data_IF_394274781868
#
_entry.id   IF_394274781868
#
_cell.length_a   1.000
_cell.length_b   1.000
_cell.length_c   1.000
_cell.angle_alpha   90.00
_cell.angle_beta   90.00
_cell.angle_gamma   90.00
#
_symmetry.space_group_name_H-M   'P 1'
#
loop_
_entity.id
_entity.type
_entity.pdbx_description
1 polymer ?
#
# COMPACT_ATOMS: atom_id res chain seq x y z
N UNK A 1 -10.16 14.07 -0.11
CA UNK A 1 -9.43 13.16 -1.07
C UNK A 1 -9.62 11.41 -0.40
N UNK A 2 -9.93 10.40 -1.11
CA UNK A 2 -10.06 9.40 -1.23
C UNK A 2 -9.53 8.55 -0.10
N UNK A 3 -7.75 8.58 -1.13
CA UNK A 3 -6.91 8.08 -0.72
C UNK A 3 -6.62 8.80 1.05
N UNK A 4 -6.42 9.84 0.92
CA UNK A 4 -6.19 10.50 2.27
C UNK A 4 -6.76 10.11 3.20
N UNK A 5 -8.76 10.29 3.32
CA UNK A 5 -9.69 9.72 4.10
C UNK A 5 -9.09 8.12 4.47
N UNK A 6 -8.52 7.48 3.39
CA UNK A 6 -8.30 6.06 3.69
C UNK A 6 -7.28 5.81 4.97
N UNK A 7 -6.52 6.66 5.04
CA UNK A 7 -5.25 6.85 5.37
C UNK A 7 -5.72 7.03 7.17
N UNK A 8 -6.75 8.24 7.30
CA UNK A 8 -7.13 8.73 8.22
C UNK A 8 -7.96 8.15 9.18
N UNK A 9 -8.47 6.70 7.93
CA UNK A 9 -9.24 6.03 8.76
C UNK A 9 -8.60 4.90 9.56
N UNK A 10 -7.33 4.50 8.75
CA UNK A 10 -6.20 3.79 9.23
C UNK A 10 -5.21 4.32 10.34
N UNK A 11 -5.43 5.21 10.91
CA UNK A 11 -5.06 6.15 11.78
C UNK A 11 -6.44 5.83 12.84
N UNK A 12 -7.56 6.34 12.63
CA UNK A 12 -8.52 6.22 13.63
C UNK A 12 -8.89 4.64 14.07
N UNK A 13 -8.46 3.75 13.35
CA UNK A 13 -8.24 2.61 13.80
C UNK A 13 -7.98 1.79 15.00
N UNK A 14 -7.21 3.13 15.47
CA UNK A 14 -5.83 3.23 16.45
C UNK A 14 -6.52 3.78 17.72
N UNK A 15 -7.70 4.61 17.30
CA UNK A 15 -7.97 5.34 19.05
C UNK A 15 -9.85 5.33 18.40
N UNK A 16 -10.45 5.43 17.60
CA UNK A 16 -11.73 5.69 16.97
C UNK A 16 -12.04 4.76 16.58
N UNK A 17 -12.87 3.49 16.96
CA UNK A 17 -13.03 2.89 15.79
C UNK A 17 -14.53 3.11 14.83
N UNK A 18 -15.22 3.94 15.68
CA UNK A 18 -16.81 4.23 15.38
C UNK A 18 -16.23 5.49 14.36
N UNK A 19 -15.27 6.24 14.06
CA UNK A 19 -15.21 7.37 13.31
C UNK A 19 -14.61 6.42 12.26
N UNK A 20 -13.49 5.71 12.50
CA UNK A 20 -12.78 5.33 11.18
C UNK A 20 -13.72 4.49 10.54
N UNK A 21 -14.78 3.59 10.50
CA UNK A 21 -15.63 3.26 10.16
C UNK A 21 -16.68 3.82 9.31
N UNK A 22 -17.29 5.37 9.99
CA UNK A 22 -17.77 6.72 9.10
C UNK A 22 -16.87 6.61 8.19
N UNK A 23 -15.55 7.14 8.01
CA UNK A 23 -14.60 7.29 6.98
C UNK A 23 -14.52 6.31 5.86
N UNK A 24 -14.58 5.28 6.27
CA UNK A 24 -14.62 4.07 5.07
C UNK A 24 -16.03 4.11 4.56
N UNK A 25 -16.97 4.29 4.80
CA UNK A 25 -18.36 4.13 4.73
C UNK A 25 -18.78 5.24 3.58
N UNK A 26 -17.66 6.75 3.90
CA UNK A 26 -18.22 7.47 3.51
C UNK A 26 -17.53 7.45 1.51
N UNK A 27 -16.48 7.02 1.58
CA UNK A 27 -15.87 6.37 0.04
C UNK A 27 -16.15 5.11 -0.20
N UNK A 28 -17.31 4.38 0.17
CA UNK A 28 -17.60 3.09 -0.32
C UNK A 28 -19.04 2.94 -0.45
N UNK A 29 -19.77 2.98 -1.76
CA UNK A 29 -21.11 3.36 -1.84
C UNK A 29 -21.92 2.13 -1.76
N UNK A 30 -23.50 1.64 -1.51
CA UNK A 30 -24.21 0.30 -1.66
C UNK A 30 -24.30 0.26 -3.14
N UNK A 31 -24.11 -1.15 -3.39
CA UNK A 31 -24.53 -2.09 -4.29
C UNK A 31 -25.70 -1.29 -5.48
N UNK A 32 -25.91 -0.81 -6.63
CA UNK A 32 -26.70 -0.67 -7.45
C UNK A 32 -26.51 1.00 -7.70
N UNK A 33 -25.67 1.80 -6.48
CA UNK A 33 -25.58 2.98 -6.55
C UNK A 33 -24.72 3.17 -8.16
N UNK A 34 -25.36 4.63 -8.35
CA UNK A 34 -24.69 5.50 -9.86
C UNK A 34 -22.99 5.18 -9.69
N UNK A 35 -22.43 5.56 -8.78
CA UNK A 35 -20.76 5.66 -8.70
C UNK A 35 -20.49 4.26 -8.16
N UNK A 36 -19.51 3.40 -8.76
CA UNK A 36 -19.46 2.09 -7.77
C UNK A 36 -18.66 2.33 -6.02
N UNK A 37 -18.01 3.76 -5.81
CA UNK A 37 -17.39 4.32 -5.07
C UNK A 37 -17.33 5.69 -5.24
N UNK A 38 -16.98 6.32 -3.99
CA UNK A 38 -16.91 8.15 -4.46
C UNK A 38 -15.27 8.43 -4.79
N UNK A 39 -14.79 8.90 -5.82
CA UNK A 39 -13.55 9.33 -6.10
C UNK A 39 -12.97 10.67 -6.33
N UNK A 40 -12.38 11.07 -5.27
CA UNK A 40 -12.26 12.57 -5.34
C UNK A 40 -10.17 12.63 -5.28
N UNK A 41 -9.30 12.68 -5.87
CA UNK A 41 -8.10 12.44 -6.05
C UNK A 41 -7.68 11.24 -6.07
N UNK A 42 -5.90 10.74 -5.28
CA UNK A 42 -5.85 9.71 -6.25
C UNK A 42 -6.38 8.43 -5.88
N UNK A 43 -6.63 7.24 -7.14
CA UNK A 43 -7.42 6.02 -7.18
C UNK A 43 -6.82 5.51 -6.20
N UNK A 44 -5.88 5.39 -5.26
CA UNK A 44 -4.88 4.25 -4.65
C UNK A 44 -6.54 3.82 -3.63
N UNK A 45 -6.59 2.21 -3.28
CA UNK A 45 -7.76 2.10 -2.58
C UNK A 45 -7.40 1.69 -1.08
N UNK A 46 -7.33 2.90 -0.52
CA UNK A 46 -6.56 2.56 1.00
C UNK A 46 -7.80 2.27 1.66
N UNK A 47 -9.39 2.11 1.09
CA UNK A 47 -10.63 1.91 2.50
C UNK A 47 -10.50 0.06 2.69
N UNK A 48 -9.69 -0.42 1.42
CA UNK A 48 -9.65 -1.92 1.98
C UNK A 48 -8.54 -1.81 2.57
N UNK A 49 -7.45 -1.64 2.98
CA UNK A 49 -6.44 -1.96 3.84
C UNK A 49 -7.19 -1.40 5.05
N UNK A 50 -7.60 -0.19 5.23
CA UNK A 50 -8.06 0.31 6.31
C UNK A 50 -9.31 -0.48 6.85
N UNK A 51 -10.45 -1.20 5.91
CA UNK A 51 -11.59 -2.11 6.73
C UNK A 51 -10.39 -3.44 6.80
N UNK A 52 -9.35 -3.96 6.21
CA UNK A 52 -8.66 -5.25 6.60
C UNK A 52 -8.48 -4.93 7.93
N UNK A 53 -7.81 -3.67 8.54
CA UNK A 53 -7.20 -3.81 9.50
C UNK A 53 -7.94 -3.71 10.64
N UNK A 54 -9.11 -3.22 10.60
CA UNK A 54 -10.01 -2.91 11.56
C UNK A 54 -10.54 -4.42 11.72
N UNK A 55 -10.83 -5.03 10.44
CA UNK A 55 -11.54 -6.39 11.04
C UNK A 55 -10.75 -6.98 11.78
N UNK A 56 -9.52 -6.93 11.71
CA UNK A 56 -8.43 -7.90 12.84
C UNK A 56 -8.60 -7.10 13.90
N UNK A 57 -8.43 -5.69 13.73
CA UNK A 57 -8.83 -5.43 15.18
C UNK A 57 -10.23 -5.55 16.34
N UNK A 58 -10.95 -5.23 15.37
CA UNK A 58 -12.33 -5.05 16.27
C UNK A 58 -12.98 -6.63 16.55
N UNK A 59 -12.72 -7.37 15.66
CA UNK A 59 -13.31 -9.21 15.58
C UNK A 59 -14.71 -9.08 15.18
N UNK A 60 -15.17 -7.90 14.82
CA UNK A 60 -16.81 -7.37 14.18
C UNK A 60 -16.72 -7.95 12.88
N UNK A 61 -16.96 -9.50 12.89
CA UNK A 61 -17.48 -10.27 11.75
C UNK A 61 -18.60 -9.61 10.59
N UNK A 62 -19.89 -9.11 11.76
CA UNK A 62 -20.70 -8.63 10.67
C UNK A 62 -20.56 -7.77 9.80
N UNK A 63 -19.84 -6.96 10.52
CA UNK A 63 -19.03 -5.54 9.30
C UNK A 63 -18.58 -6.15 8.19
N UNK A 64 -18.12 -7.33 8.06
CA UNK A 64 -17.75 -7.63 6.79
C UNK A 64 -18.96 -7.95 5.64
N UNK A 65 -20.30 -8.34 6.33
CA UNK A 65 -21.52 -8.66 5.24
C UNK A 65 -21.82 -6.97 4.53
N UNK A 66 -21.59 -6.22 5.56
CA UNK A 66 -22.02 -4.49 4.75
C UNK A 66 -21.08 -4.47 4.01
N UNK A 67 -19.57 -4.20 4.39
CA UNK A 67 -18.78 -3.51 3.36
C UNK A 67 -18.33 -4.66 2.26
N UNK A 68 -18.28 -5.69 2.17
CA UNK A 68 -17.98 -6.79 1.54
C UNK A 68 -18.54 -6.37 0.18
N UNK A 69 -19.72 -6.36 -0.02
CA UNK A 69 -19.97 -6.30 -1.44
C UNK A 69 -19.70 -4.45 -2.20
N UNK A 70 -19.85 -3.55 -0.85
CA UNK A 70 -19.28 -1.77 -1.59
C UNK A 70 -17.92 -2.42 -1.74
N UNK A 71 -16.99 -3.07 -0.92
CA UNK A 71 -15.74 -3.65 -1.69
C UNK A 71 -15.29 -3.49 -2.53
N UNK A 72 -16.26 -5.01 -3.08
CA UNK A 72 -16.52 -5.74 -4.47
C UNK A 72 -16.52 -4.47 -5.54
N UNK A 73 -17.82 -3.99 -5.77
CA UNK A 73 -17.81 -3.32 -6.58
C UNK A 73 -17.03 -2.06 -7.12
N UNK A 74 -16.43 -1.13 -5.94
CA UNK A 74 -15.63 -0.37 -6.21
C UNK A 74 -14.04 -1.08 -6.48
N UNK A 75 -13.55 -2.62 -6.33
CA UNK A 75 -12.66 -2.80 -6.85
C UNK A 75 -13.21 -3.66 -8.27
N UNK A 76 -14.06 -3.98 -8.48
CA UNK A 76 -14.52 -4.29 -9.79
C UNK A 76 -14.56 -2.83 -11.19
N UNK A 77 -14.93 -1.94 -10.57
CA UNK A 77 -14.57 -0.51 -11.34
C UNK A 77 -12.75 -0.61 -11.22
N UNK A 78 -12.25 -0.19 -10.23
CA UNK A 78 -10.43 -0.37 -10.36
C UNK A 78 -9.95 -1.40 -11.57
N UNK A 79 -10.24 -2.46 -11.50
CA UNK A 79 -9.70 -3.88 -12.23
C UNK A 79 -10.51 -3.65 -13.32
N UNK A 80 -11.17 -2.48 -13.81
CA UNK A 80 -11.98 -2.51 -15.03
C UNK A 80 -12.81 -3.65 -15.80
N UNK A 81 -13.55 -4.24 -14.37
CA UNK A 81 -14.42 -5.27 -14.67
C UNK A 81 -16.08 -4.73 -15.04
N UNK A 82 -16.36 -3.42 -14.29
CA UNK A 82 -17.42 -2.62 -14.70
C UNK A 82 -17.15 -2.00 -16.10
N UNK A 83 -18.43 -1.90 -16.82
CA UNK A 83 -18.85 -1.48 -18.15
C UNK A 83 -18.41 0.14 -18.32
N UNK A 84 -18.71 1.03 -17.20
CA UNK A 84 -18.39 2.34 -16.40
C UNK A 84 -17.09 2.53 -16.39
N UNK A 85 -16.39 1.66 -16.26
CA UNK A 85 -14.37 1.56 -15.82
C UNK A 85 -13.69 1.69 -17.93
N UNK A 86 -12.43 2.39 -17.69
CA UNK A 86 -11.64 2.68 -18.85
C UNK A 86 -10.26 2.11 -17.91
N UNK A 87 -10.23 1.83 -16.56
CA UNK A 87 -9.25 2.00 -16.11
C UNK A 87 -8.18 0.28 -16.70
N UNK A 88 -8.58 -1.03 -17.69
CA UNK A 88 -8.01 -1.63 -18.18
C UNK A 88 -8.55 -1.76 -19.80
N UNK A 89 -7.86 -0.45 -20.20
CA UNK A 89 -8.19 -0.44 -22.08
C UNK A 89 -7.38 -0.84 -22.38
N UNK A 90 -6.14 -1.34 -21.59
CA UNK A 90 -4.74 -1.66 -23.31
C UNK A 90 -4.92 -3.32 -23.29
N UNK A 91 -4.40 -3.27 -24.10
CA UNK A 91 -4.65 -5.39 -24.60
C UNK A 91 -3.37 -6.03 -23.54
N UNK A 92 -2.34 -5.46 -22.85
CA UNK A 92 -1.22 -5.87 -21.89
C UNK A 92 -2.45 -6.45 -20.92
N UNK A 93 -3.55 -6.19 -20.75
CA UNK A 93 -4.10 -5.89 -19.22
C UNK A 93 -3.44 -5.25 -18.23
N UNK A 94 -2.71 -4.15 -18.59
CA UNK A 94 -2.39 -3.26 -17.56
C UNK A 94 -2.91 -2.51 -17.11
N UNK A 95 -3.35 -1.62 -16.06
CA UNK A 95 -3.98 -0.52 -15.93
C UNK A 95 -4.08 0.73 -15.28
N UNK A 96 -4.79 1.89 -15.94
CA UNK A 96 -4.11 3.03 -15.95
C UNK A 96 -5.54 3.38 -15.58
N UNK A 97 -5.25 5.04 -14.85
CA UNK A 97 -5.96 5.44 -14.24
C UNK A 97 -6.39 7.30 -14.34
N UNK A 98 -5.35 7.33 -15.43
CA UNK A 98 -4.65 8.73 -16.14
C UNK A 98 -6.28 9.77 -17.08
N UNK A 99 -6.79 8.65 -16.95
CA UNK A 99 -8.63 9.18 -17.62
C UNK A 99 -9.63 10.03 -16.18
N UNK A 100 -9.10 9.47 -15.06
CA UNK A 100 -9.70 9.59 -13.81
C UNK A 100 -9.41 10.72 -12.64
N UNK A 101 -8.05 10.32 -12.79
CA UNK A 101 -7.12 11.46 -12.23
C UNK A 101 -5.73 11.64 -12.54
N UNK A 102 -4.97 13.12 -12.37
CA UNK A 102 -3.73 12.77 -13.28
C UNK A 102 -2.49 12.01 -12.71
N UNK A 103 -2.53 12.21 -11.15
CA UNK A 103 -1.77 10.99 -10.31
C UNK A 103 -2.25 9.53 -10.06
N UNK A 104 -0.90 8.63 -10.24
CA UNK A 104 -1.52 7.13 -10.04
C UNK A 104 -1.42 6.65 -8.85
N UNK A 105 -1.00 7.10 -7.66
CA UNK A 105 -0.17 6.67 -6.71
C UNK A 105 -0.36 7.61 -5.40
N UNK A 106 -0.76 8.85 -5.39
CA UNK A 106 -0.48 9.72 -4.43
C UNK A 106 0.45 10.40 -4.77
N UNK A 107 1.02 10.79 -5.43
CA UNK A 107 2.02 11.22 -5.39
C UNK A 107 2.26 12.34 -7.05
N UNK A 108 2.54 13.92 -6.49
CA UNK A 108 2.12 14.86 -7.57
C UNK A 108 3.37 14.67 -8.49
N UNK A 109 4.34 14.95 -8.19
CA UNK A 109 5.40 15.39 -8.85
C UNK A 109 6.66 14.11 -9.41
N UNK A 110 5.63 13.06 -8.85
CA UNK A 110 6.57 11.91 -9.34
C UNK A 110 7.48 11.58 -10.59
N UNK A 111 8.44 11.56 -10.68
CA UNK A 111 9.39 11.57 -11.85
C UNK A 111 8.74 10.66 -13.21
N UNK A 112 8.27 9.37 -13.23
CA UNK A 112 7.69 8.53 -14.57
C UNK A 112 6.12 9.12 -14.71
N UNK A 113 5.79 10.06 -13.85
CA UNK A 113 4.42 10.20 -14.27
C UNK A 113 4.34 11.58 -14.54
N UNK A 114 4.82 12.56 -13.64
CA UNK A 114 5.49 13.90 -14.80
C UNK A 114 6.09 13.57 -16.25
N UNK A 115 7.07 12.97 -16.50
CA UNK A 115 7.06 12.28 -17.94
C UNK A 115 6.09 12.07 -18.87
N UNK A 116 4.84 11.38 -18.55
CA UNK A 116 3.09 11.00 -18.79
C UNK A 116 3.40 11.79 -19.25
N UNK A 117 3.07 12.82 -18.86
CA UNK A 117 1.95 14.03 -18.60
C UNK A 117 2.72 15.42 -19.45
N UNK A 118 3.91 15.23 -19.51
CA UNK A 118 4.65 16.32 -20.14
C UNK A 118 4.99 15.76 -22.51
N UNK A 119 4.87 14.68 -21.67
CA UNK A 119 4.79 13.98 -23.44
C UNK A 119 3.57 13.48 -23.79
N UNK A 120 2.13 14.12 -22.98
CA UNK A 120 0.97 13.59 -23.47
C UNK A 120 1.12 11.99 -24.06
N UNK A 121 1.28 11.12 -22.98
CA UNK A 121 1.51 9.63 -23.30
C UNK A 121 -0.17 9.23 -22.20
N UNK A 122 -0.44 9.85 -21.85
CA UNK A 122 -2.01 9.24 -20.93
C UNK A 122 -2.63 8.20 -21.00
N UNK A 123 -2.95 7.95 -22.91
CA UNK A 123 -3.50 7.15 -23.18
C UNK A 123 -2.62 6.27 -23.86
N UNK A 124 -1.30 5.99 -23.41
CA UNK A 124 -0.67 4.98 -24.05
C UNK A 124 0.45 3.98 -22.96
N UNK A 125 0.84 4.82 -21.68
CA UNK A 125 1.35 4.38 -20.61
C UNK A 125 0.73 4.32 -19.36
N UNK A 126 1.37 3.30 -19.04
CA UNK A 126 0.35 2.86 -17.54
C UNK A 126 1.44 2.38 -16.58
N UNK A 127 0.77 2.74 -15.46
CA UNK A 127 2.19 3.11 -14.15
C UNK A 127 2.15 1.73 -13.63
N UNK A 128 3.01 0.83 -12.87
CA UNK A 128 2.81 -0.30 -11.62
C UNK A 128 2.09 -0.26 -10.79
N UNK A 129 1.87 0.65 -10.17
CA UNK A 129 0.76 0.92 -8.78
C UNK A 129 -0.45 0.43 -8.77
N UNK A 130 -0.91 1.20 -10.03
CA UNK A 130 -2.66 0.71 -10.46
C UNK A 130 -2.81 -0.73 -10.50
N UNK A 131 -2.09 -1.92 -10.73
CA UNK A 131 -2.02 -3.23 -11.25
C UNK A 131 -1.73 -3.72 -9.59
N UNK A 132 -0.62 -2.89 -9.20
CA UNK A 132 -0.19 -3.95 -8.08
C UNK A 132 -1.36 -3.85 -7.26
N UNK A 133 -2.02 -2.54 -7.17
CA UNK A 133 -2.91 -2.50 -5.62
C UNK A 133 -4.64 -3.29 -6.11
N UNK A 134 -4.08 -3.00 -7.44
CA UNK A 134 -5.23 -4.51 -7.82
C UNK A 134 -5.47 -5.69 -7.28
N UNK A 135 -4.32 -5.91 -7.67
CA UNK A 135 -4.38 -7.46 -7.29
C UNK A 135 -3.72 -7.68 -5.60
N UNK A 136 -3.37 -6.55 -4.80
CA UNK A 136 -3.77 -7.20 -3.57
C UNK A 136 -5.28 -6.64 -2.99
N UNK A 137 -5.83 -6.10 -3.96
CA UNK A 137 -7.21 -5.58 -3.20
C UNK A 137 -8.14 -7.26 -3.72
N UNK A 138 -7.52 -7.65 -4.35
CA UNK A 138 -8.44 -8.78 -5.05
C UNK A 138 -8.28 -10.07 -3.78
N UNK A 139 -6.47 -10.08 -3.72
CA UNK A 139 -6.29 -11.00 -2.29
C UNK A 139 -7.11 -10.59 -0.94
N UNK A 140 -7.42 -8.80 -0.62
CA UNK A 140 -7.86 -8.55 0.73
C UNK A 140 -9.28 -9.17 0.21
N UNK A 141 -10.17 -9.11 -0.65
CA UNK A 141 -11.67 -9.54 -0.87
C UNK A 141 -11.53 -11.08 -0.95
N UNK A 142 -10.76 -11.52 -1.41
CA UNK A 142 -11.25 -13.37 -1.49
C UNK A 142 -10.90 -13.62 0.25
N UNK A 143 -9.89 -12.89 0.79
CA UNK A 143 -9.88 -13.41 2.34
C UNK A 143 -11.24 -12.92 3.12
N UNK A 144 -12.05 -12.08 2.62
CA UNK A 144 -13.26 -11.41 3.18
C UNK A 144 -14.23 -12.36 3.04
N UNK A 145 -14.64 -12.24 1.50
CA UNK A 145 -14.85 -13.15 0.77
C UNK A 145 -15.28 -14.58 1.44
N UNK A 146 -14.34 -15.62 1.60
CA UNK A 146 -13.66 -16.89 2.13
C UNK A 146 -14.91 -16.51 3.96
N UNK A 147 -14.35 -15.66 4.66
CA UNK A 147 -15.10 -15.52 5.53
C UNK A 147 -16.27 -14.99 5.85
N UNK A 148 -17.03 -14.38 4.91
CA UNK A 148 -18.50 -14.12 5.11
C UNK A 148 -19.55 -15.54 3.73
N UNK A 149 -18.60 -16.62 3.63
CA UNK A 149 -19.48 -16.95 2.57
C UNK A 149 -19.55 -16.79 1.71
N UNK A 150 -19.07 -15.93 0.64
CA UNK A 150 -19.42 -15.19 -0.26
C UNK A 150 -17.98 -16.30 -1.83
N UNK A 151 -18.25 -17.74 -1.62
CA UNK A 151 -16.96 -18.93 -2.15
C UNK A 151 -17.26 -18.62 -3.85
N UNK A 152 -18.40 -17.89 -4.50
CA UNK A 152 -18.62 -17.92 -5.75
C UNK A 152 -17.96 -16.77 -6.27
N UNK A 153 -17.38 -15.33 -5.87
CA UNK A 153 -16.64 -14.81 -5.91
C UNK A 153 -14.81 -15.22 -6.40
N UNK A 154 -14.75 -16.01 -5.89
CA UNK A 154 -12.95 -16.41 -5.43
C UNK A 154 -12.52 -16.77 -6.92
N UNK A 155 -13.31 -17.76 -8.03
CA UNK A 155 -13.02 -17.80 -9.13
C UNK A 155 -12.67 -16.57 -9.60
N UNK A 156 -13.21 -14.91 -9.78
CA UNK A 156 -13.15 -14.08 -11.10
C UNK A 156 -11.55 -13.17 -10.33
N UNK A 157 -11.86 -13.56 -8.74
CA UNK A 157 -10.36 -12.64 -8.47
C UNK A 157 -9.34 -13.84 -8.46
N UNK A 158 -9.47 -14.93 -8.61
CA UNK A 158 -8.08 -15.88 -8.91
C UNK A 158 -7.62 -15.33 -10.43
N UNK A 159 -8.76 -15.37 -11.64
CA UNK A 159 -8.06 -15.00 -13.13
C UNK A 159 -7.68 -13.39 -12.98
N UNK A 160 -8.77 -12.65 -12.09
CA UNK A 160 -7.48 -11.47 -11.92
C UNK A 160 -6.15 -11.11 -11.75
N UNK A 161 -6.31 -11.92 -10.34
CA UNK A 161 -4.81 -12.13 -9.68
C UNK A 161 -3.72 -12.66 -10.70
N UNK A 162 -3.92 -14.28 -11.47
CA UNK A 162 -3.35 -14.32 -12.53
C UNK A 162 -2.84 -13.62 -13.81
N UNK A 163 -3.61 -12.72 -13.86
CA UNK A 163 -4.29 -12.31 -15.20
C UNK A 163 -3.16 -10.43 -15.13
N UNK A 164 -2.76 -10.27 -13.60
CA UNK A 164 -2.87 -9.20 -13.58
C UNK A 164 -1.05 -9.05 -13.21
N UNK A 165 -0.97 -10.37 -12.44
CA UNK A 165 0.78 -10.17 -11.72
C UNK A 165 1.27 -10.91 -13.57
N UNK A 166 0.41 -11.98 -13.95
CA UNK A 166 1.35 -12.40 -15.38
C UNK A 166 1.88 -11.01 -16.19
N UNK A 167 0.63 -10.23 -16.75
CA UNK A 167 0.95 -8.59 -17.08
C UNK A 167 2.20 -7.70 -16.43
N UNK A 168 2.33 -7.53 -15.33
CA UNK A 168 3.23 -6.89 -14.68
C UNK A 168 4.64 -7.51 -14.44
N UNK A 169 4.99 -9.13 -14.61
CA UNK A 169 5.88 -9.37 -14.42
C UNK A 169 6.61 -9.51 -16.02
N UNK A 170 5.48 -10.05 -16.77
CA UNK A 170 5.95 -10.04 -18.11
C UNK A 170 6.78 -8.49 -18.99
N UNK A 171 5.81 -7.66 -18.54
CA UNK A 171 6.00 -6.53 -19.09
C UNK A 171 6.89 -5.26 -18.71
N UNK A 172 6.80 -5.12 -17.20
CA UNK A 172 7.01 -4.22 -16.45
C UNK A 172 8.40 -4.70 -15.27
N UNK A 173 8.84 -5.93 -15.11
CA UNK A 173 10.20 -6.21 -14.85
C UNK A 173 11.05 -5.49 -15.80
N UNK A 174 12.43 -4.56 -15.39
CA UNK A 174 13.52 -4.61 -15.92
C UNK A 174 14.68 -4.80 -15.13
N UNK A 175 15.26 -5.95 -15.12
CA UNK A 175 16.39 -6.10 -14.29
C UNK A 175 17.85 -5.41 -14.89
N UNK A 176 17.67 -4.74 -15.67
CA UNK A 176 18.75 -3.83 -15.77
C UNK A 176 18.48 -2.42 -14.89
N UNK A 177 17.50 -2.12 -14.34
CA UNK A 177 17.32 -1.40 -13.06
C UNK A 177 17.17 -1.56 -11.57
N UNK A 178 16.60 -3.04 -11.60
CA UNK A 178 16.30 -3.61 -10.66
C UNK A 178 14.64 -3.29 -10.46
N UNK A 179 14.12 -2.93 -11.03
CA UNK A 179 12.74 -2.53 -10.74
C UNK A 179 11.62 -2.63 -11.85
N UNK A 180 10.44 -2.57 -11.28
CA UNK A 180 9.51 -2.53 -12.51
C UNK A 180 8.94 -0.93 -13.49
N UNK A 181 9.29 -1.34 -14.53
CA UNK A 181 9.03 0.40 -15.31
C UNK A 181 7.58 0.55 -15.61
N UNK A 182 7.27 1.67 -15.81
CA UNK A 182 6.52 1.87 -16.60
C UNK A 182 6.15 1.27 -17.95
N UNK A 183 5.07 1.40 -18.44
CA UNK A 183 4.89 0.85 -19.61
C UNK A 183 4.46 1.23 -20.87
N UNK A 184 4.98 1.55 -22.16
CA UNK A 184 4.36 1.76 -23.13
C UNK A 184 3.47 0.77 -24.18
N UNK A 185 2.51 1.71 -24.99
CA UNK A 185 1.48 0.69 -25.91
C UNK A 185 1.49 1.47 -26.72
N UNK A 186 1.37 0.66 -27.79
CA UNK A 186 0.51 1.48 -29.82
C UNK A 186 -0.60 1.40 -29.31
N UNK A 187 -1.09 1.71 -30.55
CA UNK A 187 -2.28 2.41 -30.73
C UNK A 187 -3.11 1.67 -30.56
N UNK A 188 -2.94 -0.02 -30.64
CA UNK A 188 -4.00 -1.17 -30.37
C UNK A 188 -3.40 -1.53 -29.21
N UNK A 189 -3.02 -0.75 -28.18
CA UNK A 189 -3.08 -1.31 -26.52
C UNK A 189 -2.21 -2.44 -26.65
N UNK A 190 -0.57 -2.66 -27.32
CA UNK A 190 0.31 -3.57 -27.19
C UNK A 190 1.09 -3.06 -26.49
N UNK A 191 1.89 -4.02 -25.73
CA UNK A 191 2.89 -3.51 -25.09
C UNK A 191 4.14 -2.88 -25.97
N UNK A 192 5.16 -2.13 -25.66
CA UNK A 192 6.33 -1.60 -26.72
C UNK A 192 7.34 -1.76 -26.21
N UNK A 193 7.66 -1.67 -24.94
CA UNK A 193 8.65 -1.73 -23.90
C UNK A 193 8.71 -0.64 -22.73
N UNK A 194 9.59 -0.73 -21.95
CA UNK A 194 9.74 0.63 -20.87
C UNK A 194 9.70 1.89 -20.91
N UNK A 195 9.36 2.46 -20.53
CA UNK A 195 8.90 4.09 -20.42
C UNK A 195 10.21 4.30 -19.77
N UNK A 196 10.95 5.13 -20.50
CA UNK A 196 12.49 5.77 -20.10
C UNK A 196 12.22 7.35 -20.39
N UNK A 197 13.14 7.64 -19.51
CA UNK A 197 13.72 9.24 -19.63
C UNK A 197 14.31 9.55 -20.92
N UNK A 198 15.15 10.42 -21.33
CA UNK A 198 15.15 11.12 -22.28
C UNK A 198 16.77 10.31 -22.86
N UNK A 199 17.25 9.87 -22.03
CA UNK A 199 18.27 9.54 -21.98
C UNK A 199 18.40 7.60 -21.85
N UNK A 200 17.10 6.81 -21.92
CA UNK A 200 16.79 6.09 -21.94
C UNK A 200 17.04 5.31 -20.76
N UNK A 201 16.89 5.83 -19.43
CA UNK A 201 17.03 5.15 -18.09
C UNK A 201 15.44 5.10 -17.91
N UNK A 202 15.95 3.80 -16.89
CA UNK A 202 13.80 3.36 -16.44
C UNK A 202 14.10 4.50 -15.71
N UNK A 203 12.14 5.05 -15.84
CA UNK A 203 12.01 6.42 -15.42
C UNK A 203 11.20 6.12 -14.16
N UNK A 204 11.08 4.65 -13.82
CA UNK A 204 10.15 4.02 -12.40
C UNK A 204 11.04 3.53 -11.24
N UNK A 205 12.65 4.42 -11.45
CA UNK A 205 13.72 4.19 -10.40
C UNK A 205 12.88 4.74 -8.52
N UNK A 206 11.94 3.66 -8.23
CA UNK A 206 11.11 4.23 -6.92
C UNK A 206 10.67 3.35 -6.48
N UNK A 207 9.49 3.80 -5.52
CA UNK A 207 8.39 2.60 -4.72
C UNK A 207 7.16 2.59 -5.96
N UNK A 208 6.78 3.07 -6.81
CA UNK A 208 5.82 2.65 -7.78
C UNK A 208 6.68 1.35 -8.24
N UNK A 209 7.32 1.02 -8.72
CA UNK A 209 8.41 -0.19 -9.06
C UNK A 209 8.66 -0.83 -8.46
N UNK A 210 8.90 -0.67 -6.74
CA UNK A 210 8.74 -1.95 -6.11
C UNK A 210 7.22 -2.30 -5.80
N UNK A 211 6.21 -1.91 -6.14
CA UNK A 211 4.67 -2.08 -5.75
C UNK A 211 4.41 -3.02 -5.75
N UNK A 212 4.78 -4.22 -6.68
CA UNK A 212 5.04 -5.50 -7.05
C UNK A 212 5.12 -6.73 -5.39
N UNK A 213 6.61 -6.03 -5.15
CA UNK A 213 6.45 -6.69 -3.46
C UNK A 213 5.08 -6.10 -2.53
N UNK A 214 4.21 -5.16 -2.48
CA UNK A 214 3.11 -5.31 -2.02
C UNK A 214 1.55 -5.64 -2.46
N UNK A 215 2.33 -6.09 -3.58
CA UNK A 215 1.01 -7.06 -4.28
C UNK A 215 1.62 -9.25 -3.60
N UNK A 216 2.62 -8.95 -3.91
CA UNK A 216 3.45 -10.50 -3.44
C UNK A 216 2.82 -10.95 -3.88
N UNK A 217 4.22 -10.60 -5.72
CA UNK A 217 3.95 -11.49 -6.66
C UNK A 217 5.27 -11.38 -7.38
N UNK A 218 6.45 -11.29 -6.17
CA UNK A 218 7.38 -11.09 -6.63
C UNK A 218 8.38 -12.15 -6.72
N UNK A 219 9.63 -12.76 -7.91
CA UNK A 219 10.14 -13.70 -7.57
C UNK A 219 10.84 -13.53 -5.97
N UNK A 220 11.99 -14.50 -5.79
CA UNK A 220 12.36 -14.72 -4.94
C UNK A 220 13.91 -13.69 -4.99
N UNK A 221 14.14 -13.53 -6.51
CA UNK A 221 15.80 -12.45 -6.86
C UNK A 221 14.88 -11.14 -6.83
N UNK A 222 13.88 -10.81 -7.42
CA UNK A 222 13.23 -9.62 -7.71
C UNK A 222 13.18 -9.67 -6.28
N UNK A 223 12.85 -9.85 -5.44
CA UNK A 223 11.98 -9.62 -3.38
C UNK A 223 13.46 -9.00 -3.05
N UNK A 224 14.80 -10.16 -3.42
CA UNK A 224 16.10 -9.74 -2.71
C UNK A 224 16.53 -8.55 -3.42
N UNK A 225 16.15 -8.01 -4.93
CA UNK A 225 16.76 -6.89 -5.42
C UNK A 225 16.23 -5.79 -4.82
N UNK A 226 15.05 -6.17 -4.83
CA UNK A 226 14.17 -4.90 -4.44
C UNK A 226 14.26 -4.52 -2.72
N UNK A 227 14.33 -5.43 -1.87
CA UNK A 227 14.42 -5.34 -0.22
C UNK A 227 16.13 -4.79 -0.48
N UNK A 228 17.02 -4.68 -1.15
CA UNK A 228 18.53 -4.34 -0.84
C UNK A 228 18.57 -2.69 -1.23
N UNK A 229 17.72 -2.30 -2.72
CA UNK A 229 17.53 -1.10 -2.46
C UNK A 229 16.80 -0.65 -1.90
N UNK A 230 15.42 -0.45 -1.37
CA UNK A 230 14.57 -0.18 -0.24
C UNK A 230 15.47 -0.20 0.93
N UNK A 231 16.23 -0.90 1.66
CA UNK A 231 16.98 -0.41 2.67
C UNK A 231 18.88 -0.23 2.41
N UNK A 232 18.71 0.03 1.39
CA UNK A 232 20.41 1.00 0.96
C UNK A 232 20.24 2.00 0.91
N UNK A 233 21.48 2.90 1.75
CA UNK A 233 21.66 4.28 1.58
C UNK A 233 22.26 4.80 0.61
N UNK A 234 22.48 4.19 -1.00
CA UNK A 234 22.58 4.55 -2.03
C UNK A 234 21.34 4.26 -2.72
N UNK A 235 20.06 4.15 -2.55
CA UNK A 235 18.94 3.63 -2.92
C UNK A 235 17.85 4.35 -2.25
N UNK A 236 16.90 3.97 -1.80
CA UNK A 236 15.62 4.07 -1.25
C UNK A 236 15.76 5.02 0.33
N UNK A 237 16.52 4.21 1.10
CA UNK A 237 17.06 4.44 2.72
C UNK A 237 17.83 6.07 2.72
N UNK A 238 17.02 6.66 3.31
CA UNK A 238 17.43 7.80 3.93
C UNK A 238 17.72 8.02 5.20
N UNK A 239 18.17 8.95 6.26
CA UNK A 239 18.33 9.05 7.50
C UNK A 239 16.94 9.44 7.96
N UNK A 240 15.62 10.22 7.13
CA UNK A 240 14.56 10.62 7.78
C UNK A 240 13.44 9.36 7.82
N UNK A 241 13.94 8.20 6.61
CA UNK A 241 13.53 7.03 6.09
C UNK A 241 13.12 6.75 4.84
N UNK A 242 12.04 6.50 4.25
CA UNK A 242 12.08 5.75 2.99
C UNK A 242 11.79 7.11 1.86
N UNK A 243 12.57 7.34 1.08
CA UNK A 243 12.55 7.93 0.31
C UNK A 243 11.55 7.36 -1.16
N UNK A 244 10.81 8.40 -1.58
CA UNK A 244 10.02 7.82 -2.82
C UNK A 244 10.83 7.14 -4.35
N UNK A 245 11.59 8.38 -4.40
CA UNK A 245 12.55 7.89 -5.78
C UNK A 245 13.75 6.86 -5.19
N UNK A 246 14.23 6.16 -6.28
CA UNK A 246 15.77 5.71 -5.86
C UNK A 246 17.26 6.86 -6.04
N UNK A 247 17.96 7.26 -4.85
CA UNK A 247 19.38 8.34 -4.61
C UNK A 247 19.48 8.34 -6.02
N UNK A 248 20.30 6.78 -6.89
CA UNK A 248 21.61 7.06 -7.53
C UNK A 248 20.00 7.02 -9.10
N UNK A 249 18.84 7.68 -9.21
CA UNK A 249 18.04 8.07 -10.46
C UNK A 249 19.19 9.38 -10.71
N UNK A 250 18.93 9.32 -12.18
CA UNK A 250 19.31 10.88 -12.61
C UNK A 250 18.53 12.02 -12.11
N UNK A 251 17.00 11.58 -12.08
CA UNK A 251 16.18 12.82 -11.78
C UNK A 251 15.55 12.74 -10.53
N UNK A 252 16.68 12.23 -9.53
CA UNK A 252 15.84 12.38 -7.89
C UNK A 252 16.33 13.86 -7.46
N UNK A 253 15.65 14.15 -6.51
CA UNK A 253 15.53 15.60 -6.30
C UNK A 253 15.96 15.75 -4.50
N UNK A 254 16.90 15.69 -4.12
CA UNK A 254 16.84 15.71 -2.83
C UNK A 254 16.13 16.95 -1.68
N UNK A 255 15.89 18.00 -2.30
CA UNK A 255 14.70 18.76 -1.95
C UNK A 255 13.66 18.97 -2.83
N UNK A 256 13.42 18.06 -3.33
CA UNK A 256 12.50 16.91 -3.98
C UNK A 256 11.04 16.97 -3.25
N UNK A 257 9.77 16.97 -3.90
CA UNK A 257 8.14 16.78 -2.97
C UNK A 257 8.02 15.55 -2.92
N UNK A 258 7.59 14.48 -3.77
CA UNK A 258 7.38 12.97 -4.46
C UNK A 258 8.61 12.91 -5.19
N UNK A 259 9.49 13.48 -5.49
CA UNK A 259 10.93 13.23 -6.18
C UNK A 259 12.10 13.21 -4.94
N UNK A 260 11.79 13.32 -3.83
CA UNK A 260 12.84 13.19 -2.89
C UNK A 260 12.29 12.94 -1.65
N UNK A 261 11.35 13.86 -1.09
CA UNK A 261 11.34 13.82 0.22
C UNK A 261 10.49 12.29 0.97
N UNK A 262 10.17 12.48 2.34
CA UNK A 262 10.19 11.49 2.63
C UNK A 262 8.52 11.70 3.35
N UNK A 263 7.69 10.29 2.86
CA UNK A 263 6.35 10.45 2.98
C UNK A 263 5.98 8.85 3.90
N UNK A 264 5.05 9.30 5.19
CA UNK A 264 4.67 8.44 6.17
C UNK A 264 3.69 6.86 5.31
N UNK A 265 3.08 7.73 4.06
CA UNK A 265 2.05 6.31 3.51
C UNK A 265 2.39 5.45 2.97
N UNK A 266 3.34 5.77 1.94
CA UNK A 266 3.88 4.36 1.24
C UNK A 266 5.38 3.47 2.34
N UNK A 267 5.16 3.75 2.96
CA UNK A 267 6.22 3.62 4.20
C UNK A 267 5.61 2.43 5.15
N UNK A 268 3.87 3.02 5.02
CA UNK A 268 2.64 1.85 5.84
C UNK A 268 2.77 0.82 5.26
N UNK A 269 2.63 0.70 3.62
CA UNK A 269 2.83 -0.13 3.09
C UNK A 269 3.51 -1.20 2.80
N UNK A 270 4.92 -0.58 2.93
CA UNK A 270 6.22 -1.37 3.25
C UNK A 270 6.31 -1.77 4.19
N UNK A 271 5.75 -1.36 5.32
CA UNK A 271 5.83 -1.97 6.90
C UNK A 271 5.22 -2.76 7.13
N UNK A 272 4.08 -3.32 6.51
CA UNK A 272 3.06 -4.19 6.51
C UNK A 272 3.54 -5.31 5.74
N UNK A 273 4.16 -5.16 4.26
CA UNK A 273 4.53 -6.21 3.62
C UNK A 273 6.11 -6.68 4.51
N UNK A 274 7.00 -5.72 4.96
CA UNK A 274 7.55 -6.33 5.86
C UNK A 274 7.42 -7.70 6.76
N UNK A 275 6.33 -7.76 7.64
CA UNK A 275 5.36 -8.73 8.48
C UNK A 275 5.25 -9.74 7.33
N UNK A 276 4.38 -9.56 6.27
CA UNK A 276 4.24 -10.50 4.80
C UNK A 276 4.96 -11.53 5.10
N UNK A 277 6.70 -10.79 4.63
CA UNK A 277 7.77 -11.26 4.20
C UNK A 277 8.91 -11.87 5.65
N UNK A 278 8.28 -11.78 6.36
CA UNK A 278 8.84 -12.56 8.05
C UNK A 278 10.06 -11.74 8.05
N UNK A 279 10.06 -10.21 8.19
CA UNK A 279 11.10 -9.32 8.13
C UNK A 279 10.52 -8.44 8.70
N UNK A 280 10.65 -8.68 10.59
CA UNK A 280 10.12 -7.89 11.46
C UNK A 280 11.23 -6.90 11.87
N UNK A 281 12.63 -7.47 11.96
CA UNK A 281 13.29 -6.26 12.31
C UNK A 281 13.53 -5.15 11.10
N UNK A 282 12.80 -5.36 9.68
CA UNK A 282 12.84 -3.99 8.83
C UNK A 282 11.45 -3.80 9.07
N UNK A 283 10.80 -4.62 9.50
CA UNK A 283 9.47 -3.91 9.44
C UNK A 283 9.47 -2.68 10.83
N UNK A 284 10.53 -2.99 11.63
CA UNK A 284 10.48 -2.11 12.62
C UNK A 284 11.28 -0.92 13.14
N UNK A 285 12.28 -1.27 12.05
CA UNK A 285 13.42 -0.19 10.94
C UNK A 285 12.45 0.71 10.68
N UNK A 286 11.87 0.69 9.69
CA UNK A 286 10.84 1.60 9.24
C UNK A 286 9.96 2.28 10.30
N UNK A 287 9.15 1.37 11.22
CA UNK A 287 8.37 2.32 12.14
C UNK A 287 9.24 3.47 13.47
N UNK A 288 9.70 2.42 13.43
CA UNK A 288 11.15 3.21 14.65
C UNK A 288 11.86 4.96 13.93
N UNK A 289 11.79 4.63 12.44
CA UNK A 289 13.02 5.48 11.84
C UNK A 289 11.70 6.96 11.39
N UNK A 290 10.31 6.70 11.48
CA UNK A 290 9.18 7.44 11.13
C UNK A 290 8.99 8.09 12.53
N UNK A 291 8.62 7.36 13.50
CA UNK A 291 8.57 7.84 14.87
C UNK A 291 9.85 8.46 14.95
N UNK A 292 10.26 8.54 15.04
CA UNK A 292 12.09 9.52 15.74
C UNK A 292 11.75 10.83 15.01
N UNK A 293 11.63 10.78 13.57
CA UNK A 293 11.21 11.68 12.96
C UNK A 293 10.55 12.63 13.06
N UNK A 294 9.20 11.94 13.03
CA UNK A 294 8.29 12.65 13.82
C UNK A 294 8.24 13.30 14.87
N UNK A 295 8.48 12.36 16.42
CA UNK A 295 9.01 12.90 17.56
C UNK A 295 9.72 14.10 17.30
N UNK A 296 10.65 14.06 17.06
CA UNK A 296 12.08 15.29 16.98
C UNK A 296 11.17 16.44 16.07
N UNK A 297 10.72 16.36 14.71
CA UNK A 297 10.37 17.37 14.45
C UNK A 297 8.84 18.06 14.77
N UNK A 298 8.06 17.40 15.83
CA UNK A 298 6.78 17.90 16.19
C UNK A 298 7.57 18.60 17.36
N UNK A 299 8.32 17.72 18.17
CA UNK A 299 8.97 18.53 19.47
C UNK A 299 9.69 20.02 19.45
N UNK A 300 9.92 19.67 18.13
CA UNK A 300 10.67 21.10 18.00
C UNK A 300 9.79 22.16 17.51
N UNK A 301 8.77 21.63 16.63
CA UNK A 301 8.07 23.30 15.80
C UNK A 301 6.55 22.92 16.30
N UNK A 302 6.60 21.96 17.48
CA UNK A 302 4.88 21.68 17.81
C UNK A 302 4.16 21.56 16.48
N UNK A 303 4.72 21.28 15.31
CA UNK A 303 3.23 21.02 13.75
C UNK A 303 3.50 19.35 13.96
N UNK A 304 2.64 18.91 12.90
CA UNK A 304 2.13 17.82 12.58
C UNK A 304 2.45 18.22 10.23
N UNK A 305 3.82 17.95 10.19
CA UNK A 305 3.82 18.15 9.01
C UNK A 305 3.35 16.91 8.14
N UNK A 306 3.14 16.91 6.45
CA UNK A 306 2.79 16.27 5.51
C UNK A 306 3.64 15.72 5.18
N UNK A 307 5.18 15.93 4.91
CA UNK A 307 6.34 15.13 4.57
C UNK A 307 7.03 16.08 5.42
N UNK A 308 8.50 14.84 4.79
CA UNK A 308 10.02 15.15 5.79
C UNK A 308 11.50 15.28 4.98
N UNK A 309 11.83 16.31 4.98
CA UNK A 309 13.32 16.47 3.71
C UNK A 309 14.24 15.04 4.38
N UNK A 310 14.49 14.46 3.36
CA UNK A 310 15.37 13.28 2.87
C UNK A 310 16.18 13.18 4.12
N UNK A 311 17.12 14.41 4.12
CA UNK A 311 18.31 14.10 4.82
C UNK A 311 18.24 14.90 6.22
N UNK A 312 17.49 16.08 6.33
CA UNK A 312 17.52 16.83 7.64
C UNK A 312 16.43 16.14 8.95
N UNK A 313 15.39 15.85 8.31
CA UNK A 313 13.73 15.17 9.08
C UNK A 313 13.46 16.34 9.10
N UNK A 314 13.85 17.77 8.99
CA UNK A 314 12.79 18.67 8.69
C UNK A 314 11.25 18.52 8.01
N UNK A 315 10.37 19.10 8.73
CA UNK A 315 8.77 18.89 8.46
C UNK A 315 8.85 20.27 7.32
N UNK A 316 7.35 19.78 6.37
CA UNK A 316 7.30 20.41 4.93
C UNK A 316 6.34 20.73 4.14
N UNK A 317 6.08 21.01 3.63
CA UNK A 317 4.45 21.16 3.15
C UNK A 317 3.22 21.92 4.73
N UNK A 318 2.17 20.97 4.04
CA UNK A 318 1.32 21.76 4.94
C UNK A 318 1.60 20.80 6.60
N UNK A 319 0.73 21.85 7.55
CA UNK A 319 0.99 21.98 8.86
C UNK A 319 -0.57 21.18 9.75
N UNK A 320 -0.33 20.33 10.85
CA UNK A 320 -1.24 20.10 11.42
C UNK A 320 -2.49 18.99 10.20
N UNK A 321 -1.11 18.19 9.51
CA UNK A 321 -1.84 17.53 8.61
C UNK A 321 -2.02 16.50 9.27
N UNK A 322 -3.33 15.28 9.33
CA UNK A 322 -3.69 14.50 9.72
C UNK A 322 -3.35 13.26 7.96
N UNK A 323 -3.73 13.81 7.42
CA UNK A 323 -4.17 12.89 5.96
C UNK A 323 -3.32 11.67 5.59
N UNK A 324 -1.83 11.85 5.40
CA UNK A 324 -1.11 10.84 5.15
C UNK A 324 0.13 10.78 6.29
N UNK A 325 -0.14 11.19 7.08
CA UNK A 325 1.08 11.39 8.39
C UNK A 325 0.43 10.42 9.85
N UNK A 326 -0.97 9.93 9.20
CA UNK A 326 -1.70 8.95 10.17
C UNK A 326 -1.12 7.61 10.34
N UNK A 327 -0.25 7.12 9.43
CA UNK A 327 0.32 5.79 9.85
C UNK A 327 1.23 5.76 10.93
N UNK A 328 1.65 7.05 11.81
CA UNK A 328 2.49 6.98 13.08
C UNK A 328 1.75 6.72 13.99
N UNK A 329 0.26 6.90 14.44
CA UNK A 329 -0.69 6.20 15.14
C UNK A 329 -0.27 4.53 15.17
N UNK A 330 -0.43 4.03 13.96
CA UNK A 330 -0.20 2.14 13.71
C UNK A 330 1.02 1.93 13.73
N UNK A 331 2.14 2.68 13.60
CA UNK A 331 3.28 2.52 14.24
C UNK A 331 3.79 2.76 15.60
N UNK A 332 3.06 3.75 16.70
CA UNK A 332 3.52 3.90 17.83
C UNK A 332 2.70 2.47 18.76
N UNK A 333 1.32 2.45 17.71
CA UNK A 333 0.65 1.52 19.05
C UNK A 333 1.43 0.10 18.91
N UNK A 334 1.91 -0.09 17.82
CA UNK A 334 2.21 -1.04 17.02
C UNK A 334 3.29 -1.87 18.07
N UNK A 335 4.35 -1.15 18.54
CA UNK A 335 5.44 -1.01 19.42
C UNK A 335 5.29 -0.51 20.82
N UNK A 336 4.40 0.17 20.77
CA UNK A 336 4.11 1.20 22.31
C UNK A 336 3.50 1.00 23.43
N UNK A 337 2.03 0.78 22.25
CA UNK A 337 0.78 0.22 23.04
C UNK A 337 0.46 -0.69 23.72
N UNK A 338 0.90 -1.56 24.45
CA UNK A 338 0.36 -2.95 25.26
C UNK A 338 -1.07 -3.46 25.04
N UNK A 339 -1.23 -4.42 24.49
CA UNK A 339 -2.32 -4.99 24.05
C UNK A 339 -2.47 -4.61 22.81
N UNK A 340 -1.70 -4.35 22.14
CA UNK A 340 -1.95 -4.06 20.05
C UNK A 340 -1.33 -5.44 19.65
N UNK A 341 -2.07 -6.03 18.49
CA UNK A 341 -2.40 -6.61 17.69
C UNK A 341 -1.35 -6.04 15.93
N UNK A 342 -0.70 -6.52 15.78
CA UNK A 342 -0.57 -6.14 14.58
C UNK A 342 -0.33 -7.17 13.22
N UNK A 343 -0.45 -7.30 12.65
CA UNK A 343 -0.19 -8.23 11.41
C UNK A 343 0.31 -7.74 10.11
N UNK A 344 0.78 -8.49 8.80
CA UNK A 344 0.76 -7.83 7.80
C UNK A 344 -0.98 -8.02 6.82
N UNK A 345 -0.44 -8.04 5.46
CA UNK A 345 -1.69 -8.16 5.20
C UNK A 345 -2.11 -9.79 4.89
N UNK A 346 -1.31 -10.27 5.04
CA UNK A 346 -1.66 -11.70 5.12
C UNK A 346 -2.32 -12.90 5.42
N UNK A 347 -2.50 -12.34 7.22
CA UNK A 347 -3.08 -13.12 8.46
C UNK A 347 -4.60 -12.39 8.18
N UNK A 348 -5.91 -13.08 8.57
CA UNK A 348 -6.80 -12.86 9.23
C UNK A 348 -6.83 -13.34 10.81
N UNK A 349 -6.72 -12.28 11.51
CA UNK A 349 -7.19 -13.37 12.45
C UNK A 349 -8.79 -13.09 13.00
N UNK A 350 -9.10 -14.91 12.97
CA UNK A 350 -10.38 -15.27 13.38
C UNK A 350 -11.03 -14.72 14.77
N UNK A 351 -10.12 -15.41 15.48
CA UNK A 351 -10.10 -14.93 17.26
C UNK A 351 -8.47 -14.29 17.93
N UNK A 352 -8.76 -13.41 18.22
CA UNK A 352 -7.93 -12.21 18.98
C UNK A 352 -7.96 -12.45 20.40
N UNK A 353 -7.36 -13.03 21.52
CA UNK A 353 -7.83 -12.21 23.03
C UNK A 353 -6.22 -12.58 23.59
N UNK A 354 -6.19 -10.79 24.08
CA UNK A 354 -5.07 -10.62 25.08
C UNK A 354 -5.53 -10.76 26.40
N UNK A 355 -4.79 -11.20 27.23
CA UNK A 355 -4.94 -11.24 29.00
C UNK A 355 -5.48 -10.15 29.57
N UNK A 356 -6.74 -9.76 30.64
CA UNK A 356 -6.52 -8.53 31.25
C UNK A 356 -5.39 -7.81 31.47
N UNK A 357 -4.20 -8.87 31.98
CA UNK A 357 -3.06 -8.43 32.56
C UNK A 357 -2.15 -8.15 31.32
N UNK A 358 -2.34 -8.72 30.11
CA UNK A 358 -1.38 -7.93 28.95
C UNK A 358 -0.25 -9.18 28.95
N UNK A 359 -0.14 -10.17 29.59
CA UNK A 359 0.92 -10.94 29.82
C UNK A 359 0.81 -12.50 29.14
N UNK A 360 -0.52 -12.81 27.96
CA UNK A 360 -0.56 -13.74 27.47
C UNK A 360 -1.09 -13.33 25.60
N UNK A 361 -1.16 -14.09 25.18
CA UNK A 361 -2.49 -13.80 24.00
C UNK A 361 -2.44 -15.10 23.02
N UNK A 362 -3.57 -15.20 23.14
CA UNK A 362 -4.47 -16.30 21.97
C UNK A 362 -4.94 -16.03 20.96
N UNK A 363 -4.61 -16.67 20.05
CA UNK A 363 -5.57 -16.44 18.69
C UNK A 363 -5.76 -17.83 17.52
N UNK A 364 -6.67 -17.14 16.81
CA UNK A 364 -7.11 -18.34 16.06
C UNK A 364 -6.69 -17.48 14.60
N UNK A 365 -5.83 -18.49 13.55
CA UNK A 365 -5.25 -17.47 12.23
C UNK A 365 -5.65 -18.16 11.08
N UNK A 366 -5.87 -17.23 9.86
CA UNK A 366 -6.30 -17.75 8.83
C UNK A 366 -5.22 -16.74 7.70
N UNK A 367 -5.38 -17.76 6.77
CA UNK A 367 -4.41 -17.39 5.67
C UNK A 367 -5.69 -17.32 4.54
N UNK A 368 -4.94 -16.69 3.22
CA UNK A 368 -6.23 -17.46 1.87
C UNK A 368 -4.68 -17.87 1.28
N UNK A 369 -5.13 -18.95 -0.38
CA UNK A 369 -4.35 -19.57 -0.66
C UNK A 369 -4.19 -18.87 -2.32
N UNK A 370 -4.43 -17.35 -2.65
CA UNK A 370 -4.08 -16.36 -3.52
C UNK A 370 -2.27 -15.97 -2.96
N UNK A 371 -1.73 -15.98 -1.69
CA UNK A 371 -0.35 -15.90 -1.96
C UNK A 371 0.39 -17.58 -1.37
N UNK A 372 1.25 -17.94 -2.26
CA UNK A 372 1.59 -19.12 -1.89
C UNK A 372 2.26 -19.31 -0.39
N UNK A 373 2.30 -20.44 0.37
CA UNK A 373 2.56 -20.39 2.01
C UNK A 373 4.24 -20.33 1.64
N UNK A 374 3.95 -19.22 2.94
CA UNK A 374 5.36 -18.76 3.11
C UNK A 374 5.91 -18.47 4.60
N UNK A 375 6.73 -18.04 5.37
CA UNK A 375 6.98 -17.32 6.58
C UNK A 375 6.52 -16.11 6.82
N UNK A 376 5.54 -15.78 7.59
CA UNK A 376 5.23 -14.19 8.04
C UNK A 376 5.46 -13.94 9.56
N UNK A 377 5.49 -12.83 9.61
CA UNK A 377 5.38 -12.21 10.81
C UNK A 377 3.78 -11.50 11.46
N UNK A 378 4.03 -11.16 12.93
CA UNK A 378 3.22 -10.44 13.72
C UNK A 378 3.60 -10.15 14.75
N UNK A 379 3.46 -8.78 15.33
CA UNK A 379 3.70 -8.19 16.47
C UNK A 379 2.58 -8.26 17.63
N UNK A 380 3.12 -8.42 18.42
CA UNK A 380 2.75 -8.69 20.17
C UNK A 380 3.36 -7.86 20.97
N UNK A 381 2.66 -6.57 21.19
CA UNK A 381 2.71 -5.77 22.35
C UNK A 381 2.70 -5.80 23.57
N UNK A 382 3.25 -6.82 24.64
CA UNK A 382 2.75 -7.32 25.99
C UNK A 382 3.41 -6.63 26.97
N UNK A 383 3.25 -6.52 28.40
CA UNK A 383 3.86 -6.26 29.28
C UNK A 383 5.45 -6.81 29.21
N UNK A 384 6.30 -5.85 29.34
CA UNK A 384 7.90 -5.77 28.78
C UNK A 384 8.55 -7.09 30.12
N UNK A 385 7.45 -6.94 31.19
CA UNK A 385 7.94 -7.45 32.71
C UNK A 385 7.92 -9.09 32.40
N UNK A 386 7.89 -9.46 31.49
CA UNK A 386 7.51 -10.95 31.42
C UNK A 386 8.01 -11.52 30.38
N UNK A 387 9.08 -12.79 30.36
CA UNK A 387 9.45 -13.50 29.37
C UNK A 387 8.21 -14.32 28.52
N UNK A 388 8.04 -14.41 26.98
CA UNK A 388 7.66 -14.77 26.65
C UNK A 388 8.10 -16.22 25.62
N UNK A 389 7.02 -16.80 25.45
CA UNK A 389 7.26 -18.34 24.35
C UNK A 389 6.09 -18.54 23.83
N UNK A 390 6.57 -18.68 22.01
CA UNK A 390 5.24 -19.02 21.41
C UNK A 390 5.08 -20.66 20.53
N UNK A 391 3.93 -21.00 21.06
CA UNK A 391 3.52 -22.30 20.73
C UNK A 391 2.45 -22.19 19.56
N UNK A 392 2.30 -23.08 18.36
CA UNK A 392 1.51 -22.77 16.99
C UNK A 392 0.70 -24.17 17.12
#
# INVERSE_FOLDING_TARGET
YTWDSGFIALGLNEVDMERALECINAYTTPVGSQSAFIHHGSPVPVQVYAFMDLLNKSQYRELAKYFYPRLKQYYAFLSGGLGSSTTRTMSSGLLKTWDYFYNSGGWDDYPAQVGVHQRKKESSVTPVITTAHCIRFAKLLRMIAKNTGQKADLAAYDIDIKSFSIALQRYSWNAKSGYFSYVNHDAKGNPIGSFTDQAGNDYNMGLDGAYPLIAGICTEEQETTLLEKIFSSKHLWTPSGLGVVDQSAPYYRKDGYWNGSVWMPHQWFIWKTMLDLGKPALAMKIAKTGLDVFSKETDYSYYTFEHYLSDSGRGAGWHQFSGLTSPVLGWYNAYYKRGTITTGFEILLEKSRVSPEQDKYEATLSFDEATKPHSRSMMICLDQTYGYRASF
#
